data_IF_513819952624
#
_entry.id   IF_513819952624
#
_cell.length_a   1.000
_cell.length_b   1.000
_cell.length_c   1.000
_cell.angle_alpha   90.00
_cell.angle_beta   90.00
_cell.angle_gamma   90.00
#
_symmetry.space_group_name_H-M   'P 1'
#
loop_
_entity.id
_entity.type
_entity.pdbx_description
1 polymer ?
#
# COMPACT_ATOMS: atom_id res chain seq x y z
N UNK A 1 -1.79 64.69 4.61
CA UNK A 1 -2.76 63.66 5.30
C UNK A 1 -2.57 62.20 5.12
N UNK A 2 -2.28 61.62 6.32
CA UNK A 2 -1.92 60.29 6.66
C UNK A 2 -3.04 59.47 6.40
N UNK A 3 -2.91 57.85 5.93
CA UNK A 3 -4.67 57.46 6.14
C UNK A 3 -3.65 55.96 6.80
N UNK A 4 -4.11 55.66 8.47
CA UNK A 4 -3.27 54.58 8.56
C UNK A 4 -4.18 53.56 8.30
N UNK A 5 -3.48 52.40 7.59
CA UNK A 5 -4.41 51.18 7.26
C UNK A 5 -4.19 50.23 8.34
N UNK A 6 -4.88 49.95 9.14
CA UNK A 6 -5.39 48.76 10.57
C UNK A 6 -5.21 47.14 9.25
N UNK A 7 -4.14 46.25 9.86
CA UNK A 7 -4.10 45.16 9.32
C UNK A 7 -4.74 43.73 10.17
N UNK A 8 -5.63 43.50 9.69
CA UNK A 8 -6.46 42.28 10.40
C UNK A 8 -5.84 41.32 10.23
N UNK A 9 -5.11 40.79 10.73
CA UNK A 9 -4.33 39.05 10.72
C UNK A 9 -5.16 38.21 11.24
N UNK A 10 -6.10 36.84 10.11
CA UNK A 10 -6.67 36.61 9.92
C UNK A 10 -5.24 34.93 10.18
N UNK A 11 -5.51 34.57 11.50
CA UNK A 11 -4.98 33.16 12.07
C UNK A 11 -6.03 32.48 11.46
N UNK A 12 -5.51 31.48 9.70
CA UNK A 12 -5.75 30.12 9.89
C UNK A 12 -5.42 29.13 10.65
N UNK A 13 -6.22 28.50 11.34
CA UNK A 13 -5.82 26.84 11.99
C UNK A 13 -5.81 26.31 10.59
N UNK A 14 -3.86 25.99 10.60
CA UNK A 14 -3.72 24.48 9.72
C UNK A 14 -4.19 23.17 10.63
N UNK A 15 -5.13 22.51 10.13
CA UNK A 15 -5.57 21.23 10.41
C UNK A 15 -4.54 20.38 9.66
N UNK A 16 -3.88 19.84 10.66
CA UNK A 16 -2.53 18.68 10.27
C UNK A 16 -3.51 17.34 9.96
N UNK A 17 -3.82 17.16 8.69
CA UNK A 17 -4.51 15.71 8.15
C UNK A 17 -3.50 14.54 8.84
N UNK A 18 -3.86 13.64 8.62
CA UNK A 18 -3.05 12.63 9.03
C UNK A 18 -3.04 12.33 7.37
N UNK A 19 -1.44 11.64 7.26
CA UNK A 19 -1.49 11.23 5.50
C UNK A 19 -2.31 9.84 5.11
N UNK A 20 -3.08 9.70 4.65
CA UNK A 20 -3.95 8.63 3.92
C UNK A 20 -3.19 7.32 3.63
N UNK A 21 -2.19 7.58 3.55
CA UNK A 21 -1.24 5.72 3.14
C UNK A 21 -0.52 5.77 4.11
N UNK A 22 -0.04 6.43 5.34
CA UNK A 22 0.93 5.63 6.54
C UNK A 22 0.50 4.47 7.10
N UNK A 23 1.17 3.17 6.75
CA UNK A 23 1.32 2.40 7.23
C UNK A 23 2.06 2.41 8.53
N UNK A 24 1.04 2.34 9.31
CA UNK A 24 2.06 2.49 10.91
C UNK A 24 2.86 1.51 12.00
N UNK A 25 3.33 1.12 12.49
CA UNK A 25 3.92 0.17 13.19
C UNK A 25 3.25 -0.90 13.65
N UNK A 26 2.28 -0.14 14.19
CA UNK A 26 1.60 -1.25 15.49
C UNK A 26 0.19 -1.55 14.12
N UNK A 27 0.26 -1.12 13.03
CA UNK A 27 -0.63 -1.80 11.65
C UNK A 27 0.03 -2.72 11.24
N UNK A 28 1.43 -2.99 11.30
CA UNK A 28 2.44 -4.24 10.74
C UNK A 28 2.42 -5.06 11.90
N UNK A 29 2.48 -5.13 13.25
CA UNK A 29 1.99 -5.72 14.23
C UNK A 29 1.16 -6.80 14.05
N UNK A 30 0.05 -5.92 13.56
CA UNK A 30 -1.45 -6.34 13.72
C UNK A 30 -2.01 -6.85 12.18
N UNK A 31 -0.61 -7.21 10.85
CA UNK A 31 -1.45 -7.30 9.74
C UNK A 31 -1.90 -8.76 9.34
N UNK A 32 -2.19 -9.37 10.70
CA UNK A 32 -3.20 -11.19 10.25
C UNK A 32 -4.55 -10.14 10.51
N UNK A 33 -4.73 -8.84 11.57
CA UNK A 33 -6.24 -8.36 11.36
C UNK A 33 -6.80 -7.76 9.86
N UNK A 34 -5.80 -7.73 9.37
CA UNK A 34 -6.25 -7.11 7.84
C UNK A 34 -5.93 -8.28 6.11
N UNK A 35 -6.47 -9.28 6.12
CA UNK A 35 -6.13 -10.72 5.69
C UNK A 35 -6.27 -10.07 3.91
N UNK A 36 -6.92 -9.17 3.35
CA UNK A 36 -7.07 -8.50 2.54
C UNK A 36 -5.55 -7.52 2.05
N UNK A 37 -4.97 -7.32 2.89
CA UNK A 37 -3.42 -6.61 2.92
C UNK A 37 -2.26 -7.36 3.12
N UNK A 38 -1.16 -7.61 2.26
CA UNK A 38 0.16 -7.63 2.17
C UNK A 38 0.74 -6.65 2.57
N UNK A 39 1.34 -6.49 3.75
CA UNK A 39 1.99 -5.03 4.19
C UNK A 39 3.46 -5.60 4.57
N UNK A 40 3.78 -6.57 4.63
CA UNK A 40 5.72 -6.97 4.65
C UNK A 40 5.63 -7.87 3.60
N UNK A 41 6.95 -7.82 3.17
CA UNK A 41 7.93 -8.77 2.38
C UNK A 41 7.57 -10.39 2.78
N UNK A 42 6.87 -11.01 3.86
CA UNK A 42 7.03 -12.00 4.19
C UNK A 42 5.57 -12.82 4.78
N UNK A 43 4.28 -11.10 4.71
CA UNK A 43 3.13 -11.25 4.91
C UNK A 43 2.84 -10.63 6.50
N UNK A 44 3.98 -11.56 7.52
CA UNK A 44 3.84 -10.58 8.83
C UNK A 44 5.36 -10.80 9.42
N UNK A 45 5.41 -10.86 10.38
CA UNK A 45 6.61 -10.15 11.39
C UNK A 45 7.53 -11.97 11.62
N UNK A 46 6.70 -13.07 11.42
CA UNK A 46 7.08 -14.72 11.95
C UNK A 46 7.43 -15.04 10.31
N UNK A 47 7.33 -14.39 9.28
CA UNK A 47 7.64 -14.78 8.23
C UNK A 47 6.94 -15.71 7.67
N UNK A 48 5.65 -16.07 8.10
CA UNK A 48 4.75 -17.29 7.74
C UNK A 48 4.44 -17.82 6.13
N UNK A 49 4.43 -16.39 5.43
CA UNK A 49 3.69 -16.43 4.34
C UNK A 49 2.54 -16.99 4.28
N UNK A 50 1.57 -16.74 4.83
CA UNK A 50 0.62 -17.30 5.10
C UNK A 50 -0.53 -16.79 5.21
N UNK A 51 -1.82 -16.97 4.11
CA UNK A 51 -3.31 -15.82 3.98
C UNK A 51 -4.01 -16.66 4.54
N UNK A 52 -4.94 -15.85 5.73
CA UNK A 52 -6.43 -16.55 6.05
C UNK A 52 -7.64 -16.46 5.17
N UNK A 53 -7.04 -15.54 3.81
CA UNK A 53 -8.28 -15.88 3.01
C UNK A 53 -8.47 -17.45 2.29
N UNK A 54 -9.80 -17.27 2.06
CA UNK A 54 -10.06 -18.64 1.46
C UNK A 54 -11.55 -18.89 0.66
N UNK A 55 -11.60 -17.36 0.18
CA UNK A 55 -12.05 -17.51 -1.27
C UNK A 55 -12.08 -18.31 -2.46
N UNK A 56 -10.23 -18.70 -2.62
CA UNK A 56 -10.26 -19.98 -3.44
C UNK A 56 -9.73 -21.08 -2.67
N UNK A 57 -10.04 -22.31 -2.61
CA UNK A 57 -10.00 -23.25 -2.25
C UNK A 57 -9.65 -24.90 -2.96
N UNK A 58 -9.13 -25.74 -2.52
CA UNK A 58 -8.79 -26.95 -3.00
C UNK A 58 -10.31 -27.04 -4.22
N UNK A 59 -11.33 -26.73 -3.42
CA UNK A 59 -12.57 -27.04 -4.56
C UNK A 59 -13.04 -26.33 -5.95
N UNK A 60 -12.51 -25.42 -6.01
CA UNK A 60 -12.43 -24.44 -6.75
C UNK A 60 -11.27 -23.50 -7.77
N UNK A 61 -10.18 -24.03 -7.07
CA UNK A 61 -8.97 -23.53 -7.63
C UNK A 61 -8.68 -23.84 -9.01
N UNK A 62 -9.58 -24.74 -10.27
CA UNK A 62 -9.72 -24.95 -11.16
C UNK A 62 -10.77 -24.21 -12.01
N UNK A 63 -11.31 -23.11 -11.45
CA UNK A 63 -12.09 -22.28 -11.96
C UNK A 63 -11.24 -20.84 -11.97
N UNK A 64 -10.07 -21.01 -11.55
CA UNK A 64 -9.60 -19.62 -11.68
C UNK A 64 -9.21 -18.97 -13.00
N UNK A 65 -9.46 -17.68 -13.43
CA UNK A 65 -9.12 -17.04 -14.72
C UNK A 65 -8.02 -16.18 -14.26
N UNK A 66 -7.68 -15.58 -15.53
CA UNK A 66 -6.78 -14.57 -15.62
C UNK A 66 -7.28 -12.99 -15.69
N UNK A 67 -7.15 -12.72 -14.67
CA UNK A 67 -8.33 -11.20 -14.21
C UNK A 67 -7.34 -9.81 -15.44
N UNK A 68 -6.13 -9.75 -15.26
CA UNK A 68 -5.28 -8.56 -15.86
C UNK A 68 -3.65 -9.05 -15.58
N UNK A 69 -3.24 -8.22 -16.44
CA UNK A 69 -1.43 -8.64 -16.44
C UNK A 69 -1.11 -6.92 -16.30
N UNK A 70 -0.08 -6.99 -15.98
CA UNK A 70 0.77 -5.58 -15.59
C UNK A 70 2.12 -5.90 -16.57
N UNK A 71 2.44 -5.04 -17.64
CA UNK A 71 4.05 -5.49 -18.46
C UNK A 71 4.65 -4.60 -18.25
N UNK A 72 5.61 -5.10 -17.57
CA UNK A 72 6.68 -4.05 -16.95
C UNK A 72 7.75 -4.17 -18.15
N UNK A 73 8.75 -2.78 -18.02
CA UNK A 73 9.35 -2.35 -18.76
C UNK A 73 10.64 -3.01 -18.91
N UNK A 74 11.60 -3.54 -18.38
CA UNK A 74 12.22 -4.36 -17.57
C UNK A 74 12.17 -5.42 -18.41
N UNK A 75 13.23 -6.39 -19.00
CA UNK A 75 13.22 -7.59 -19.07
C UNK A 75 14.32 -8.55 -18.41
N UNK A 76 14.80 -7.78 -17.16
CA UNK A 76 15.74 -8.69 -16.38
C UNK A 76 15.00 -9.39 -15.66
N UNK A 77 15.71 -9.94 -14.44
CA UNK A 77 15.01 -11.20 -13.29
C UNK A 77 13.87 -10.21 -12.53
N UNK A 78 12.75 -10.50 -12.39
CA UNK A 78 12.03 -10.41 -11.21
C UNK A 78 11.55 -10.91 -10.07
N UNK A 79 12.22 -10.45 -8.80
CA UNK A 79 12.16 -11.20 -7.70
C UNK A 79 11.26 -10.35 -6.53
N UNK A 80 10.43 -9.79 -7.04
CA UNK A 80 9.77 -8.81 -6.03
C UNK A 80 9.09 -9.70 -5.69
N UNK A 81 8.48 -9.59 -4.29
CA UNK A 81 7.14 -9.93 -3.48
C UNK A 81 6.31 -8.88 -3.07
N UNK A 82 4.87 -8.25 -4.15
CA UNK A 82 4.24 -7.75 -4.40
C UNK A 82 3.97 -6.87 -2.73
N UNK A 83 3.65 -5.85 -2.32
CA UNK A 83 2.63 -5.20 -1.23
C UNK A 83 1.41 -5.01 -1.84
N UNK A 84 0.95 -5.15 -1.00
CA UNK A 84 -0.86 -4.58 -1.14
C UNK A 84 -1.10 -3.78 -0.14
N UNK A 85 -1.13 -2.56 0.04
CA UNK A 85 -1.91 -1.83 0.78
C UNK A 85 -3.13 -1.26 0.34
N UNK A 86 -4.58 -1.35 1.05
CA UNK A 86 -5.87 -0.74 1.09
C UNK A 86 -5.96 -0.53 -0.29
N UNK A 87 -5.70 -1.45 -1.74
CA UNK A 87 -6.56 -1.73 -2.76
C UNK A 87 -5.05 -1.71 -3.76
N UNK A 88 -4.00 -0.83 -3.44
CA UNK A 88 -2.93 -0.73 -4.51
C UNK A 88 -1.62 -1.66 -4.10
N UNK A 89 -1.01 -1.98 -5.15
CA UNK A 89 0.03 -2.69 -5.21
C UNK A 89 0.85 -2.42 -5.61
N UNK A 90 2.15 -2.57 -4.68
CA UNK A 90 3.03 -2.04 -4.88
C UNK A 90 4.36 -3.00 -5.25
N UNK A 91 5.24 -2.35 -6.82
CA UNK A 91 5.52 -3.63 -7.09
C UNK A 91 7.22 -3.11 -7.81
N UNK A 92 8.36 -4.15 -7.62
CA UNK A 92 9.60 -3.95 -8.21
C UNK A 92 10.25 -4.30 -9.34
N UNK A 93 10.74 -3.42 -10.42
CA UNK A 93 11.01 -4.16 -11.83
C UNK A 93 12.87 -3.76 -11.78
N UNK A 94 13.81 -4.31 -12.08
CA UNK A 94 15.37 -4.28 -12.50
C UNK A 94 15.73 -2.99 -13.12
N UNK A 95 16.04 -1.95 -12.91
CA UNK A 95 17.32 -2.27 -11.69
C UNK A 95 16.62 -1.47 -10.20
N UNK A 96 15.77 -1.02 -10.33
CA UNK A 96 15.30 -0.43 -9.22
C UNK A 96 13.66 0.35 -9.05
N UNK A 97 13.45 0.50 -10.35
CA UNK A 97 12.14 1.47 -10.46
C UNK A 97 10.69 0.94 -9.87
N UNK A 98 10.08 1.70 -9.00
CA UNK A 98 8.83 1.18 -8.42
C UNK A 98 7.31 1.46 -8.74
N UNK A 99 6.67 0.34 -9.10
CA UNK A 99 5.34 0.82 -9.35
C UNK A 99 4.07 0.51 -8.28
N UNK A 100 2.83 1.79 -8.58
CA UNK A 100 1.92 1.23 -7.72
C UNK A 100 0.62 1.77 -8.77
#
# INVERSE_FOLDING_TARGET
MSRATALLICTAALSVQPAQAQVTSERLLNSGDEPQNWLTYSGDYASTRHSTLSQITRGNVDELELKWVFQAASLEKFETSPLVVDGIMYLTEAPNTVYA
#
